data_IF_664120001004
#
_entry.id   IF_664120001004
#
_cell.length_a   1.000
_cell.length_b   1.000
_cell.length_c   1.000
_cell.angle_alpha   90.00
_cell.angle_beta   90.00
_cell.angle_gamma   90.00
#
_symmetry.space_group_name_H-M   'P 1'
#
loop_
_entity.id
_entity.type
_entity.pdbx_description
1 polymer ?
#
# COMPACT_ATOMS: atom_id res chain seq x y z
N UNK A 1 -18.24 7.66 14.59
CA UNK A 1 -17.41 7.63 13.26
C UNK A 1 -18.29 7.30 12.41
N UNK A 2 -18.93 8.28 11.43
CA UNK A 2 -19.94 7.69 9.99
C UNK A 2 -19.49 7.66 8.96
N UNK A 3 -19.97 6.50 8.11
CA UNK A 3 -20.06 6.31 6.49
C UNK A 3 -20.02 7.72 5.88
N UNK A 4 -19.68 7.88 4.98
CA UNK A 4 -19.07 9.34 4.12
C UNK A 4 -19.66 8.65 2.88
N UNK A 5 -20.31 7.56 2.48
CA UNK A 5 -21.00 7.20 1.20
C UNK A 5 -21.96 6.88 1.63
N UNK A 6 -23.04 6.18 2.60
CA UNK A 6 -23.89 5.52 3.02
C UNK A 6 -24.60 6.44 3.86
N UNK A 7 -24.10 7.40 5.00
CA UNK A 7 -24.67 8.47 6.29
C UNK A 7 -25.29 7.18 7.04
N UNK A 8 -24.46 6.03 7.24
CA UNK A 8 -24.89 5.43 8.35
C UNK A 8 -24.02 5.44 9.38
N UNK A 9 -24.29 5.43 11.24
CA UNK A 9 -22.95 5.20 11.90
C UNK A 9 -22.69 4.23 12.15
N UNK A 10 -20.96 3.75 11.93
CA UNK A 10 -20.25 3.31 11.71
C UNK A 10 -19.76 2.86 13.13
N UNK A 11 -19.93 3.49 13.98
CA UNK A 11 -19.49 3.73 15.58
C UNK A 11 -20.28 4.34 16.24
N UNK A 12 -21.26 3.57 16.62
CA UNK A 12 -21.94 4.79 17.48
C UNK A 12 -21.74 4.00 18.84
N UNK A 13 -20.90 4.80 19.91
CA UNK A 13 -20.78 4.84 21.43
C UNK A 13 -22.29 5.10 22.19
N UNK A 14 -22.76 3.98 22.60
CA UNK A 14 -23.79 4.09 23.83
C UNK A 14 -23.17 4.73 25.04
N UNK A 15 -23.50 6.27 24.99
CA UNK A 15 -23.22 7.20 26.33
C UNK A 15 -23.87 6.33 27.40
N UNK A 16 -23.81 5.68 28.28
CA UNK A 16 -24.12 5.62 29.79
C UNK A 16 -23.47 5.55 30.17
N UNK A 17 -23.17 7.16 31.33
CA UNK A 17 -22.58 7.41 32.70
C UNK A 17 -21.15 7.59 32.20
N UNK A 18 -20.95 8.46 30.73
CA UNK A 18 -19.68 9.20 30.76
C UNK A 18 -18.12 8.48 30.73
N UNK A 19 -18.50 6.71 30.69
CA UNK A 19 -17.56 5.53 30.78
C UNK A 19 -17.82 5.53 29.15
N UNK A 20 -17.26 5.48 28.10
CA UNK A 20 -17.04 4.43 27.28
C UNK A 20 -17.31 3.27 27.39
N UNK A 21 -18.15 2.34 27.51
CA UNK A 21 -17.51 1.11 27.77
C UNK A 21 -17.32 0.50 26.94
N UNK A 22 -15.78 0.50 26.68
CA UNK A 22 -14.80 -0.08 25.92
C UNK A 22 -15.06 -1.39 26.43
N UNK A 23 -16.25 -2.24 25.96
CA UNK A 23 -16.71 -3.64 25.20
C UNK A 23 -15.41 -3.88 24.39
N UNK A 24 -14.83 -4.93 25.21
CA UNK A 24 -13.40 -5.08 25.09
C UNK A 24 -13.59 -6.09 23.22
N UNK A 25 -12.19 -5.76 22.70
CA UNK A 25 -11.70 -6.45 21.40
C UNK A 25 -12.11 -8.00 21.51
N UNK A 26 -13.25 -7.92 20.98
CA UNK A 26 -13.75 -9.00 20.48
C UNK A 26 -12.42 -8.91 19.24
N UNK A 27 -11.85 -10.51 18.88
CA UNK A 27 -11.22 -10.86 18.16
C UNK A 27 -12.05 -11.12 17.40
N UNK A 28 -12.52 -10.16 16.42
CA UNK A 28 -13.34 -10.54 15.58
C UNK A 28 -12.78 -11.40 13.73
N UNK A 29 -13.45 -11.93 13.32
CA UNK A 29 -12.61 -12.99 12.44
C UNK A 29 -12.59 -11.75 11.28
N UNK A 30 -11.43 -11.31 10.66
CA UNK A 30 -11.67 -10.59 9.54
C UNK A 30 -10.67 -10.58 8.84
N UNK A 31 -11.53 -10.70 7.25
CA UNK A 31 -10.86 -11.27 6.25
C UNK A 31 -9.64 -10.86 5.63
N UNK A 32 -8.96 -11.55 4.97
CA UNK A 32 -7.77 -11.48 5.03
C UNK A 32 -6.99 -10.30 4.06
N UNK A 33 -8.01 -10.13 3.19
CA UNK A 33 -7.71 -8.32 2.32
C UNK A 33 -7.31 -7.05 3.06
N UNK A 34 -8.85 -7.52 4.50
CA UNK A 34 -8.61 -6.51 5.30
C UNK A 34 -7.32 -6.26 5.82
N UNK A 35 -6.51 -7.88 6.94
CA UNK A 35 -5.64 -7.48 7.27
C UNK A 35 -4.32 -7.20 6.44
N UNK A 36 -4.58 -7.06 4.91
CA UNK A 36 -3.29 -7.05 3.76
C UNK A 36 -3.33 -5.05 4.08
N UNK A 37 -4.36 -4.60 3.89
CA UNK A 37 -4.43 -3.19 4.14
C UNK A 37 -4.35 -2.82 5.69
N UNK A 38 -4.46 -3.09 6.88
CA UNK A 38 -4.11 -2.97 8.22
C UNK A 38 -2.31 -2.71 8.34
N UNK A 39 -1.95 -3.84 7.48
CA UNK A 39 -0.65 -4.39 7.73
C UNK A 39 0.14 -3.37 6.76
N UNK A 40 0.16 -2.59 6.08
CA UNK A 40 0.70 -2.27 5.09
C UNK A 40 0.37 -2.57 3.75
N UNK A 41 -0.29 -3.58 3.33
CA UNK A 41 -0.18 -4.04 1.68
C UNK A 41 0.86 -5.23 2.14
N UNK A 42 0.93 -6.01 3.44
CA UNK A 42 1.85 -7.42 3.38
C UNK A 42 1.32 -8.62 2.27
N UNK A 43 2.24 -8.99 1.94
CA UNK A 43 1.86 -10.51 1.16
C UNK A 43 1.30 -11.43 1.86
N UNK A 44 0.47 -12.06 1.36
CA UNK A 44 -0.40 -13.42 1.64
C UNK A 44 0.92 -14.56 2.68
N UNK A 45 1.69 -14.43 2.75
CA UNK A 45 3.31 -15.33 3.34
C UNK A 45 3.00 -14.80 4.50
N UNK A 46 3.23 -13.27 4.90
CA UNK A 46 2.76 -12.65 6.08
C UNK A 46 1.62 -13.00 6.86
N UNK A 47 0.41 -12.83 6.34
CA UNK A 47 -0.85 -12.84 6.53
C UNK A 47 -0.91 -14.20 7.15
N UNK A 48 -1.08 -15.29 6.42
CA UNK A 48 -0.60 -16.56 6.81
C UNK A 48 0.47 -17.05 8.09
N UNK A 49 1.22 -16.45 8.18
CA UNK A 49 2.07 -16.69 9.67
C UNK A 49 1.75 -16.17 10.80
N UNK A 50 1.30 -15.19 10.10
CA UNK A 50 0.27 -14.44 11.75
C UNK A 50 -0.78 -14.83 12.05
N UNK A 51 -1.63 -15.38 11.22
CA UNK A 51 -2.52 -16.46 11.40
C UNK A 51 -2.47 -17.43 12.04
N UNK A 52 -0.82 -18.06 11.73
CA UNK A 52 -0.90 -19.72 12.49
C UNK A 52 -0.25 -19.22 13.69
N UNK A 53 0.19 -18.23 13.79
CA UNK A 53 1.07 -17.90 15.09
C UNK A 53 -0.07 -16.91 16.29
N UNK A 54 -1.28 -17.14 15.67
CA UNK A 54 -2.85 -16.53 16.61
C UNK A 54 -2.54 -14.80 16.84
N UNK A 55 -1.70 -14.41 16.14
CA UNK A 55 -1.60 -12.64 15.92
C UNK A 55 -2.81 -12.22 15.65
N UNK A 56 -3.48 -12.83 14.53
CA UNK A 56 -4.25 -12.03 13.88
C UNK A 56 -5.38 -13.28 13.55
N UNK A 57 -7.04 -12.96 13.72
CA UNK A 57 -7.95 -13.78 12.96
C UNK A 57 -8.62 -13.80 11.75
N UNK A 58 -8.59 -14.77 11.19
CA UNK A 58 -8.62 -14.33 9.37
C UNK A 58 -9.52 -15.52 9.15
N UNK A 59 -10.24 -15.81 8.35
CA UNK A 59 -11.18 -16.79 7.71
C UNK A 59 -10.75 -17.23 6.39
N UNK A 60 -9.77 -16.19 5.56
CA UNK A 60 -9.48 -16.46 4.44
C UNK A 60 -7.90 -16.01 4.50
N UNK A 61 -7.42 -16.64 3.17
CA UNK A 61 -6.51 -16.04 2.75
C UNK A 61 -6.62 -15.18 1.70
N UNK A 62 -5.67 -14.27 1.59
CA UNK A 62 -5.75 -13.40 0.54
C UNK A 62 -5.19 -12.97 -1.25
N UNK A 63 -6.06 -13.22 -1.85
CA UNK A 63 -5.15 -12.89 -3.68
C UNK A 63 -4.94 -11.74 -3.90
N UNK A 64 -3.88 -11.51 -4.50
CA UNK A 64 -2.80 -10.16 -4.94
C UNK A 64 -4.09 -9.19 -5.67
N UNK A 65 -5.15 -9.05 -5.79
CA UNK A 65 -6.26 -8.37 -6.29
C UNK A 65 -6.15 -7.14 -5.58
N UNK A 66 -4.78 -6.49 -5.14
CA UNK A 66 -5.18 -4.72 -4.78
C UNK A 66 -4.60 -3.77 -5.45
N UNK A 67 -5.39 -2.45 -5.69
CA UNK A 67 -4.76 -1.44 -6.91
C UNK A 67 -3.70 -1.34 -5.99
N UNK A 68 -3.48 -0.90 -4.95
CA UNK A 68 -1.91 -0.11 -4.59
C UNK A 68 -0.71 -0.86 -4.46
N UNK A 69 -1.00 -2.14 -4.71
CA UNK A 69 -0.36 -3.22 -4.85
C UNK A 69 0.28 -3.14 -6.44
N UNK A 70 -0.52 -3.29 -7.10
CA UNK A 70 -0.18 -3.96 -8.48
C UNK A 70 0.70 -2.45 -8.74
N UNK A 71 0.64 -1.37 -8.49
CA UNK A 71 0.79 -0.13 -8.64
C UNK A 71 2.35 0.16 -7.81
N UNK A 72 2.49 -0.34 -6.50
CA UNK A 72 3.89 -0.23 -6.09
C UNK A 72 4.65 -0.88 -6.36
N UNK A 73 4.30 -2.21 -7.22
CA UNK A 73 4.97 -3.55 -7.79
C UNK A 73 5.26 -3.66 -9.08
N UNK A 74 4.34 -2.75 -9.85
CA UNK A 74 4.81 -2.36 -11.13
C UNK A 74 6.19 -1.76 -11.80
N UNK A 75 6.97 -2.70 -12.27
CA UNK A 75 8.00 -1.77 -12.53
C UNK A 75 7.71 -1.17 -14.68
N UNK A 76 8.48 -0.11 -14.35
CA UNK A 76 8.36 0.13 -15.86
C UNK A 76 8.86 -0.42 -16.87
N UNK A 77 8.09 -1.10 -18.03
CA UNK A 77 8.44 -1.77 -18.96
C UNK A 77 9.89 -1.38 -19.46
N UNK A 78 11.16 -2.43 -19.79
CA UNK A 78 11.79 -1.82 -20.61
C UNK A 78 11.95 -1.20 -21.48
N UNK A 79 12.94 -0.10 -21.75
CA UNK A 79 12.62 1.37 -22.77
C UNK A 79 13.09 0.06 -24.24
N UNK A 80 12.31 0.60 -25.30
CA UNK A 80 12.79 -0.01 -26.34
C UNK A 80 14.32 0.18 -26.69
N UNK A 81 14.76 -0.92 -27.04
CA UNK A 81 16.49 -0.46 -27.42
C UNK A 81 16.32 0.31 -29.11
N UNK A 82 16.43 1.31 -28.30
CA UNK A 82 17.28 2.47 -30.05
C UNK A 82 18.68 2.35 -30.08
N UNK A 83 19.09 1.94 -30.84
CA UNK A 83 20.68 1.79 -31.54
C UNK A 83 20.90 3.24 -32.48
N UNK A 84 21.41 3.76 -31.87
CA UNK A 84 22.06 5.66 -32.29
C UNK A 84 23.38 4.88 -32.86
N UNK A 85 23.38 4.55 -34.34
CA UNK A 85 24.51 4.72 -35.46
C UNK A 85 24.95 5.80 -35.35
N UNK A 86 26.00 6.25 -35.43
CA UNK A 86 27.09 7.09 -36.29
C UNK A 86 27.89 7.18 -37.15
N UNK A 87 27.74 7.68 -38.19
CA UNK A 87 28.66 7.18 -38.93
C UNK A 87 29.72 8.24 -39.67
N UNK A 88 29.92 9.33 -38.76
CA UNK A 88 30.79 10.30 -39.20
C UNK A 88 30.87 10.88 -37.60
N UNK A 89 32.28 11.55 -37.52
CA UNK A 89 32.55 11.74 -36.32
C UNK A 89 31.66 12.99 -35.79
N UNK A 90 31.22 13.05 -34.42
CA UNK A 90 30.69 14.32 -34.36
C UNK A 90 28.93 14.34 -34.73
N UNK A 91 28.65 13.58 -35.24
CA UNK A 91 27.11 13.38 -35.55
C UNK A 91 26.13 13.50 -34.85
N UNK A 92 26.29 13.11 -33.45
CA UNK A 92 25.67 13.12 -32.64
C UNK A 92 26.44 13.23 -31.01
N UNK A 93 25.83 14.92 -30.42
CA UNK A 93 26.13 14.87 -29.07
C UNK A 93 25.63 14.86 -28.09
N UNK A 94 25.62 14.25 -27.10
CA UNK A 94 24.60 14.46 -25.59
C UNK A 94 25.01 15.31 -24.57
N UNK A 95 24.40 16.00 -24.50
CA UNK A 95 24.29 17.19 -23.48
C UNK A 95 23.53 17.12 -21.92
N UNK A 96 23.95 16.55 -20.53
CA UNK A 96 22.96 16.90 -20.21
C UNK A 96 23.52 17.81 -18.79
N UNK A 97 21.81 18.38 -17.92
CA UNK A 97 22.36 19.39 -17.31
C UNK A 97 22.08 18.94 -15.91
N UNK A 98 23.28 19.00 -15.57
CA UNK A 98 22.93 18.84 -13.26
C UNK A 98 23.02 20.34 -12.87
N UNK A 99 22.01 20.39 -12.00
CA UNK A 99 21.96 21.33 -11.09
C UNK A 99 22.58 21.16 -9.67
N UNK A 100 23.47 21.52 -9.07
CA UNK A 100 24.16 21.58 -7.30
C UNK A 100 22.58 22.20 -6.58
N UNK A 101 22.11 21.89 -5.86
CA UNK A 101 21.20 22.64 -4.28
C UNK A 101 22.29 23.21 -3.91
N UNK A 102 23.74 23.43 -4.12
CA UNK A 102 24.22 24.77 -3.19
C UNK A 102 23.77 26.17 -3.77
N UNK A 103 23.56 26.43 -2.34
CA UNK A 103 23.00 27.87 -2.32
C UNK A 103 24.48 28.66 -2.07
N UNK A 104 24.64 29.63 -3.05
CA UNK A 104 25.83 30.33 -3.14
C UNK A 104 25.79 31.61 -2.30
N UNK A 105 27.03 31.33 -1.24
CA UNK A 105 26.84 32.33 -0.44
C UNK A 105 27.03 33.76 -1.02
#
# INVERSE_FOLDING_TARGET
MKDNQTGELLLQATNKNHVYPFTALQARVVPGPVWHKRLGHCGDRIICTLRQNKLISTSSSFTHDCVSCKLGKSHKLPFSDVIHDTSAALEIIHSDVWQSQVASN
#
